data_IF_701954324299
#
_entry.id   IF_701954324299
#
_cell.length_a   1.000
_cell.length_b   1.000
_cell.length_c   1.000
_cell.angle_alpha   90.00
_cell.angle_beta   90.00
_cell.angle_gamma   90.00
#
_symmetry.space_group_name_H-M   'P 1'
#
loop_
_entity.id
_entity.type
_entity.pdbx_description
1 polymer ?
#
# COMPACT_ATOMS: atom_id res chain seq x y z
N UNK A 1 2.62 -5.49 -20.20
CA UNK A 1 3.73 -5.24 -21.50
C UNK A 1 4.79 -5.46 -20.41
N UNK A 2 6.15 -5.89 -20.81
CA UNK A 2 7.63 -5.53 -20.05
C UNK A 2 8.74 -5.28 -21.11
N UNK A 3 9.93 -4.81 -20.82
CA UNK A 3 10.69 -4.43 -21.94
C UNK A 3 12.24 -5.02 -21.66
N UNK A 4 12.77 -5.99 -22.50
CA UNK A 4 14.01 -6.43 -22.66
C UNK A 4 14.97 -5.69 -22.06
N UNK A 5 15.82 -5.16 -20.88
CA UNK A 5 16.53 -4.51 -20.33
C UNK A 5 18.24 -5.51 -21.21
N UNK A 6 18.19 -6.08 -21.68
CA UNK A 6 19.41 -6.22 -22.19
C UNK A 6 19.22 -6.15 -23.98
N UNK A 7 17.87 -6.59 -24.82
CA UNK A 7 18.37 -6.08 -26.13
C UNK A 7 16.97 -4.47 -26.35
N UNK A 8 15.94 -4.08 -24.35
CA UNK A 8 15.12 -3.03 -25.42
C UNK A 8 13.71 -3.76 -26.25
N UNK A 9 13.78 -4.50 -26.37
CA UNK A 9 12.23 -5.20 -27.06
C UNK A 9 11.17 -5.54 -26.37
N UNK A 10 9.93 -4.97 -26.52
CA UNK A 10 8.52 -5.66 -25.57
C UNK A 10 8.39 -6.59 -25.63
N UNK A 11 7.94 -7.90 -24.63
CA UNK A 11 8.11 -8.66 -24.82
C UNK A 11 6.15 -8.91 -23.67
N UNK A 12 5.45 -9.77 -23.98
CA UNK A 12 4.08 -9.85 -23.31
C UNK A 12 4.63 -10.38 -21.63
N UNK A 13 3.77 -9.95 -21.01
CA UNK A 13 4.10 -9.77 -19.13
C UNK A 13 4.17 -11.54 -18.75
N UNK A 14 3.80 -12.49 -19.53
CA UNK A 14 3.84 -13.83 -19.59
C UNK A 14 4.46 -14.83 -19.93
N UNK A 15 5.70 -14.06 -20.41
CA UNK A 15 7.07 -14.54 -21.18
C UNK A 15 8.25 -14.38 -20.13
N UNK A 16 8.35 -15.90 -19.99
CA UNK A 16 10.02 -16.17 -18.90
C UNK A 16 11.33 -15.54 -19.66
N UNK A 17 11.46 -15.28 -20.98
CA UNK A 17 12.64 -15.19 -21.26
C UNK A 17 11.84 -14.00 -22.71
N UNK A 18 13.00 -12.93 -23.17
CA UNK A 18 12.97 -12.17 -24.51
C UNK A 18 13.17 -13.14 -25.50
N UNK A 19 12.57 -13.29 -26.72
CA UNK A 19 12.24 -14.07 -28.04
C UNK A 19 13.59 -13.73 -29.02
N UNK A 20 14.16 -12.75 -28.08
CA UNK A 20 15.12 -12.21 -29.40
C UNK A 20 16.14 -12.20 -29.22
N UNK A 21 16.91 -12.38 -27.51
CA UNK A 21 17.90 -12.51 -26.93
C UNK A 21 18.03 -13.55 -26.19
N UNK A 22 16.97 -14.07 -25.92
CA UNK A 22 16.56 -15.42 -24.73
C UNK A 22 16.83 -14.71 -23.13
N UNK A 23 17.29 -13.41 -23.21
CA UNK A 23 17.86 -12.60 -22.12
C UNK A 23 16.81 -13.00 -20.78
N UNK A 24 16.85 -14.06 -19.56
CA UNK A 24 15.85 -13.81 -18.89
C UNK A 24 14.95 -12.81 -18.42
N UNK A 25 13.46 -12.61 -18.52
CA UNK A 25 12.87 -12.28 -17.61
C UNK A 25 13.14 -12.52 -15.94
N UNK A 26 14.05 -12.12 -15.39
CA UNK A 26 13.74 -12.36 -13.73
C UNK A 26 12.59 -11.94 -13.45
N UNK A 27 11.92 -12.56 -13.19
CA UNK A 27 10.70 -12.33 -11.49
C UNK A 27 11.75 -11.61 -10.50
N UNK A 28 11.06 -10.47 -10.56
CA UNK A 28 12.02 -9.84 -9.26
C UNK A 28 11.23 -10.76 -8.08
N UNK A 29 11.94 -11.42 -7.01
CA UNK A 29 11.81 -12.15 -6.75
C UNK A 29 10.98 -11.45 -5.10
N UNK A 30 11.13 -12.15 -3.70
CA UNK A 30 9.96 -11.42 -2.93
C UNK A 30 10.75 -10.37 -2.43
N UNK A 31 10.54 -9.38 -2.33
CA UNK A 31 11.29 -8.14 -1.69
C UNK A 31 10.50 -7.78 -0.29
N UNK A 32 11.56 -7.40 0.59
CA UNK A 32 11.04 -7.38 1.97
C UNK A 32 11.39 -5.67 2.64
N UNK A 33 10.21 -4.96 2.44
CA UNK A 33 10.42 -3.70 3.21
C UNK A 33 9.95 -3.36 4.52
N UNK A 34 11.02 -2.37 5.02
CA UNK A 34 10.64 -2.09 6.48
C UNK A 34 9.98 -0.66 6.28
N UNK A 35 8.98 -0.65 7.16
CA UNK A 35 8.06 0.77 7.47
C UNK A 35 8.54 0.63 8.69
N UNK A 36 8.72 2.12 8.78
CA UNK A 36 9.48 3.24 10.40
C UNK A 36 8.69 4.43 10.18
N UNK A 37 8.83 4.68 11.58
CA UNK A 37 8.46 6.47 11.62
C UNK A 37 9.82 7.15 11.33
N UNK A 38 9.48 8.09 10.58
CA UNK A 38 10.88 9.06 10.57
C UNK A 38 10.37 10.48 9.88
N UNK A 39 11.18 11.35 11.45
CA UNK A 39 10.78 12.89 11.26
C UNK A 39 9.29 13.08 10.86
N UNK A 40 8.15 12.61 11.78
CA UNK A 40 7.34 13.20 12.09
C UNK A 40 6.25 12.54 10.45
N UNK A 41 6.71 11.25 9.79
CA UNK A 41 6.35 10.78 9.03
C UNK A 41 6.72 9.60 9.25
N UNK A 42 6.36 9.19 7.77
CA UNK A 42 6.69 7.11 7.65
C UNK A 42 7.77 6.94 6.17
N UNK A 43 8.56 6.00 6.42
CA UNK A 43 9.12 5.49 5.53
C UNK A 43 9.73 4.14 5.04
N UNK A 44 9.21 3.67 3.60
CA UNK A 44 9.66 2.38 4.13
C UNK A 44 11.31 1.93 3.24
N UNK A 45 11.57 1.25 3.84
CA UNK A 45 13.30 0.94 3.46
C UNK A 45 13.07 -0.53 2.49
N UNK A 46 14.58 -0.72 1.48
CA UNK A 46 14.82 -1.98 0.73
C UNK A 46 16.24 -2.13 0.38
N UNK A 47 16.29 -2.90 1.76
CA UNK A 47 18.26 -2.99 1.96
C UNK A 47 19.17 -2.34 2.45
N UNK A 48 17.97 -1.15 3.18
CA UNK A 48 18.88 0.04 3.98
C UNK A 48 18.48 1.51 3.18
N UNK A 49 17.76 1.43 1.74
CA UNK A 49 18.12 2.57 1.48
C UNK A 49 16.46 2.51 0.94
N UNK A 50 15.98 3.95 1.12
CA UNK A 50 14.45 4.41 0.87
C UNK A 50 14.06 4.56 -0.48
N UNK A 51 12.47 4.09 -0.17
CA UNK A 51 12.04 3.40 -1.77
C UNK A 51 10.75 4.76 -1.51
N UNK A 52 10.18 4.84 -0.42
CA UNK A 52 8.65 5.22 -0.27
C UNK A 52 9.00 6.53 1.32
N UNK A 53 8.39 7.44 1.26
CA UNK A 53 7.98 7.74 2.54
C UNK A 53 6.70 8.14 2.44
N UNK A 54 6.20 8.85 3.73
CA UNK A 54 4.46 9.44 3.90
C UNK A 54 4.98 10.60 4.95
N UNK A 55 4.72 11.82 4.38
CA UNK A 55 4.10 12.83 4.74
C UNK A 55 2.79 13.24 5.29
N UNK A 56 2.89 13.14 6.39
CA UNK A 56 1.13 14.05 6.63
C UNK A 56 1.04 14.96 6.58
N UNK A 57 -0.05 16.02 6.12
CA UNK A 57 -0.63 17.33 6.10
C UNK A 57 -2.13 17.51 5.98
N UNK A 58 -2.70 18.14 6.57
CA UNK A 58 -4.08 18.63 6.55
C UNK A 58 -5.15 17.08 6.73
N UNK A 59 -4.52 16.55 7.91
CA UNK A 59 -5.04 14.89 7.82
C UNK A 59 -5.56 14.09 6.60
N UNK A 60 -3.99 14.62 5.76
CA UNK A 60 -3.86 13.45 4.75
C UNK A 60 -2.76 13.15 4.91
N UNK A 61 -2.18 11.90 4.04
CA UNK A 61 -0.86 11.34 4.14
C UNK A 61 -0.54 10.96 2.53
N UNK A 62 0.55 12.11 2.14
CA UNK A 62 1.00 11.67 0.81
C UNK A 62 2.07 11.00 0.34
N UNK A 63 1.94 9.50 0.11
CA UNK A 63 3.40 8.94 -0.45
C UNK A 63 4.07 9.42 -1.68
N UNK A 64 4.96 9.18 -1.24
CA UNK A 64 6.22 9.78 -2.05
C UNK A 64 7.04 9.14 -2.37
N UNK A 65 7.29 8.61 -3.95
CA UNK A 65 8.34 8.31 -4.66
C UNK A 65 9.60 8.31 -4.50
N UNK A 66 10.44 7.65 -3.99
CA UNK A 66 12.05 8.69 -3.49
C UNK A 66 13.19 8.84 -5.03
N UNK A 67 12.38 7.67 -5.76
CA UNK A 67 13.25 7.56 -7.25
C UNK A 67 12.91 9.38 -7.76
N UNK A 68 11.90 9.93 -7.91
CA UNK A 68 10.99 10.62 -8.76
C UNK A 68 10.87 11.98 -7.76
N UNK A 69 10.93 11.44 -6.76
CA UNK A 69 10.22 13.18 -5.80
C UNK A 69 8.24 13.08 -5.93
N UNK A 70 7.85 12.34 -6.36
CA UNK A 70 6.57 12.91 -7.16
C UNK A 70 5.47 12.07 -6.12
N UNK A 71 4.82 12.87 -5.55
CA UNK A 71 3.34 12.12 -4.68
C UNK A 71 2.89 10.64 -5.72
N UNK A 72 2.74 9.86 -5.25
CA UNK A 72 2.64 8.57 -6.20
C UNK A 72 0.93 8.13 -5.46
N UNK A 73 0.62 8.26 -4.17
CA UNK A 73 -0.40 8.11 -3.86
C UNK A 73 -1.02 9.14 -2.37
N UNK A 74 -2.11 9.44 -2.60
CA UNK A 74 -2.82 10.06 -0.93
C UNK A 74 -4.08 9.87 -0.10
N UNK A 75 -3.57 9.30 1.00
CA UNK A 75 -4.56 8.48 1.52
C UNK A 75 -5.68 9.84 2.24
N UNK A 76 -6.76 9.41 2.45
CA UNK A 76 -7.66 10.28 3.12
C UNK A 76 -8.56 9.84 4.05
N UNK A 77 -8.70 10.27 4.55
CA UNK A 77 -9.08 9.18 5.66
C UNK A 77 -10.92 10.00 5.57
N UNK A 78 -12.05 9.16 5.41
CA UNK A 78 -13.28 8.86 4.98
C UNK A 78 -14.26 8.89 6.26
N UNK A 79 -14.79 9.33 6.58
CA UNK A 79 -15.92 8.82 7.96
C UNK A 79 -17.23 8.13 6.56
N UNK A 80 -17.96 7.05 6.74
CA UNK A 80 -18.99 6.24 6.44
C UNK A 80 -19.69 5.02 7.41
N UNK A 81 -20.86 5.77 8.06
CA UNK A 81 -21.53 4.82 8.22
C UNK A 81 -20.74 4.81 10.29
N UNK A 82 -20.76 3.69 10.79
CA UNK A 82 -20.11 3.36 12.08
C UNK A 82 -18.69 3.57 12.19
N UNK A 83 -17.92 3.23 10.72
CA UNK A 83 -16.70 3.10 10.68
C UNK A 83 -15.61 4.07 9.75
N UNK A 84 -14.19 4.34 10.08
CA UNK A 84 -13.34 4.62 9.47
C UNK A 84 -12.64 4.41 8.01
N UNK A 85 -12.96 4.23 7.13
CA UNK A 85 -12.54 4.16 5.63
C UNK A 85 -11.38 5.32 5.08
N UNK A 86 -10.67 4.86 4.10
CA UNK A 86 -9.08 5.32 3.57
C UNK A 86 -9.58 5.23 2.48
N UNK A 87 -9.38 6.57 1.47
CA UNK A 87 -9.76 7.15 0.26
C UNK A 87 -8.24 6.97 -0.30
N UNK A 88 -7.79 6.15 -1.03
CA UNK A 88 -7.14 6.13 -1.83
C UNK A 88 -6.23 6.88 -3.08
N UNK A 89 -6.07 7.81 -3.37
CA UNK A 89 -6.03 8.72 -4.49
C UNK A 89 -4.80 9.08 -5.24
N UNK A 90 -4.70 9.01 -6.71
CA UNK A 90 -3.27 9.25 -7.46
C UNK A 90 -3.51 11.01 -7.44
N UNK A 91 -1.65 10.76 -8.10
CA UNK A 91 -1.34 12.52 -8.27
C UNK A 91 -2.64 12.99 -9.20
N UNK A 92 -3.44 12.46 -10.28
CA UNK A 92 -4.16 13.22 -10.73
C UNK A 92 -5.80 13.30 -10.08
N UNK A 93 -5.81 13.44 -8.45
CA UNK A 93 -6.95 13.51 -7.45
C UNK A 93 -7.50 12.33 -8.17
N UNK A 94 -7.56 10.91 -8.22
CA UNK A 94 -8.50 10.54 -8.77
C UNK A 94 -8.65 9.40 -7.79
N UNK A 95 -9.89 8.82 -7.26
CA UNK A 95 -9.97 7.68 -6.46
C UNK A 95 -9.50 6.47 -7.24
N UNK A 96 -8.45 6.17 -6.92
CA UNK A 96 -7.85 4.49 -7.06
C UNK A 96 -8.24 3.60 -6.37
N UNK A 97 -8.72 3.55 -5.27
CA UNK A 97 -8.85 2.47 -4.48
C UNK A 97 -9.23 2.83 -2.96
N UNK A 98 -10.22 2.19 -2.08
CA UNK A 98 -10.76 2.66 -1.12
C UNK A 98 -10.63 1.80 0.11
N UNK A 99 -10.07 1.66 1.20
CA UNK A 99 -10.03 0.38 1.80
C UNK A 99 -10.84 0.45 2.88
N UNK A 100 -11.66 -0.40 3.11
CA UNK A 100 -12.88 -0.44 4.33
C UNK A 100 -12.42 -1.60 5.02
N UNK A 101 -12.22 -0.83 6.14
CA UNK A 101 -12.14 -2.16 7.34
C UNK A 101 -13.39 -2.71 7.66
N UNK A 102 -13.87 -3.89 7.67
CA UNK A 102 -14.22 -5.44 8.07
C UNK A 102 -15.47 -4.46 9.85
N UNK A 103 -16.09 -4.27 9.68
CA UNK A 103 -16.76 -3.48 11.09
C UNK A 103 -16.80 -4.64 12.23
N UNK A 104 -16.63 -5.22 12.04
CA UNK A 104 -17.33 -6.41 13.21
C UNK A 104 -16.38 -8.02 13.60
N UNK A 105 -15.75 -8.02 12.98
CA UNK A 105 -14.76 -9.24 12.93
C UNK A 105 -13.68 -9.02 14.09
N UNK A 106 -13.51 -9.96 15.06
CA UNK A 106 -12.56 -10.41 15.97
C UNK A 106 -11.20 -11.10 14.58
N UNK A 107 -11.47 -11.32 13.36
CA UNK A 107 -10.60 -11.90 12.61
C UNK A 107 -9.52 -10.36 11.51
N UNK A 108 -9.83 -9.01 12.02
CA UNK A 108 -9.29 -8.20 11.20
C UNK A 108 -9.52 -7.80 9.75
N UNK A 109 -10.71 -8.16 9.45
CA UNK A 109 -10.20 -8.70 7.81
C UNK A 109 -10.78 -7.13 7.08
N UNK A 110 -10.30 -6.42 6.24
CA UNK A 110 -10.90 -5.45 5.25
C UNK A 110 -10.65 -5.67 3.78
N UNK A 111 -11.44 -4.66 3.29
CA UNK A 111 -11.12 -4.68 1.17
C UNK A 111 -10.40 -3.48 0.87
N UNK A 112 -10.00 -3.68 -0.09
CA UNK A 112 -9.65 -3.00 -0.99
C UNK A 112 -10.36 -2.66 -2.29
N UNK A 113 -11.04 -1.95 -2.31
CA UNK A 113 -12.29 -1.89 -3.86
C UNK A 113 -11.73 -0.42 -4.74
N UNK A 114 -11.66 -0.65 -5.79
CA UNK A 114 -11.42 0.38 -7.04
C UNK A 114 -12.50 1.32 -7.33
N UNK A 115 -12.40 2.21 -8.00
CA UNK A 115 -13.49 3.23 -8.11
C UNK A 115 -14.97 2.51 -8.62
N UNK A 116 -14.78 1.65 -9.08
CA UNK A 116 -15.85 0.81 -9.33
C UNK A 116 -16.56 0.29 -8.66
N UNK A 117 -16.16 0.38 -7.54
CA UNK A 117 -16.86 -1.09 -6.27
C UNK A 117 -16.72 -2.39 -6.67
N UNK A 118 -15.42 -2.76 -7.55
CA UNK A 118 -14.98 -3.67 -7.65
C UNK A 118 -13.54 -4.31 -6.49
N UNK A 119 -13.98 -5.59 -5.88
CA UNK A 119 -13.01 -5.75 -4.64
C UNK A 119 -11.43 -6.38 -5.18
N UNK A 120 -10.51 -5.29 -5.31
CA UNK A 120 -8.99 -5.84 -5.37
C UNK A 120 -8.39 -6.27 -4.97
N UNK A 121 -8.20 -6.32 -3.51
CA UNK A 121 -7.55 -6.75 -2.62
C UNK A 121 -8.29 -6.89 -1.50
N UNK A 122 -7.84 -7.80 -0.83
CA UNK A 122 -8.01 -8.27 0.64
C UNK A 122 -7.35 -8.05 1.64
N UNK A 123 -7.22 -7.46 2.88
CA UNK A 123 -6.58 -7.42 3.95
C UNK A 123 -7.18 -8.83 4.92
N UNK A 124 -6.39 -9.50 5.64
CA UNK A 124 -6.60 -10.44 6.71
C UNK A 124 -5.96 -10.39 7.37
N UNK A 125 -5.96 -10.14 9.19
CA UNK A 125 -4.95 -10.23 9.96
C UNK A 125 -4.97 -11.82 10.37
N UNK A 126 -4.08 -12.08 10.93
CA UNK A 126 -3.32 -13.46 11.37
C UNK A 126 -2.57 -13.33 12.30
N UNK A 127 -3.67 -13.49 13.37
CA UNK A 127 -3.38 -13.50 14.91
C UNK A 127 -2.82 -11.83 15.42
N UNK A 128 -1.78 -11.62 16.32
CA UNK A 128 -2.11 -10.25 16.90
C UNK A 128 -0.87 -9.84 15.81
N UNK A 129 0.06 -10.15 15.30
CA UNK A 129 1.24 -9.60 14.31
C UNK A 129 0.82 -9.67 13.24
N UNK A 130 0.60 -10.88 12.59
CA UNK A 130 0.47 -10.81 10.93
C UNK A 130 -0.58 -10.00 10.44
N UNK A 131 -0.43 -9.62 8.98
CA UNK A 131 -1.51 -9.15 8.28
C UNK A 131 -0.54 -10.06 6.85
N UNK A 132 -1.92 -10.62 6.41
CA UNK A 132 -1.80 -10.92 4.73
C UNK A 132 -2.32 -9.63 4.16
N UNK A 133 -1.89 -9.41 2.98
CA UNK A 133 -3.08 -8.79 1.44
C UNK A 133 -2.46 -9.81 0.43
N UNK A 134 -4.12 -9.77 -0.30
CA UNK A 134 -4.35 -10.93 -1.07
C UNK A 134 -5.17 -10.28 -1.94
N UNK A 135 -4.75 -10.49 -3.40
CA UNK A 135 -5.38 -9.98 -5.00
C UNK A 135 -6.92 -10.47 -4.68
N UNK A 136 -7.39 -10.33 -5.79
CA UNK A 136 -9.07 -10.79 -6.05
C UNK A 136 -8.63 -11.97 -6.64
N UNK A 137 -7.63 -12.70 -7.36
CA UNK A 137 -7.72 -13.67 -7.44
C UNK A 137 -7.33 -15.21 -6.31
N UNK A 138 -6.98 -14.52 -4.81
CA UNK A 138 -6.82 -15.10 -3.76
C UNK A 138 -5.15 -15.27 -3.73
N UNK A 139 -4.30 -14.70 -4.25
CA UNK A 139 -3.05 -15.25 -4.13
C UNK A 139 -2.47 -13.92 -3.38
N UNK A 140 -1.82 -14.58 -2.20
CA UNK A 140 -0.87 -13.55 -1.78
C UNK A 140 -0.36 -12.53 -2.08
N UNK A 141 -0.36 -11.40 -2.48
CA UNK A 141 0.49 -10.15 -2.97
C UNK A 141 1.56 -9.55 -1.79
N UNK A 142 1.14 -9.79 -0.25
CA UNK A 142 1.99 -9.09 0.69
C UNK A 142 2.13 -10.25 1.95
N UNK A 143 3.02 -10.01 3.00
CA UNK A 143 2.92 -10.46 4.54
C UNK A 143 3.48 -9.37 5.11
N UNK A 144 2.56 -9.01 6.09
CA UNK A 144 3.08 -7.88 6.72
C UNK A 144 3.23 -8.56 8.17
N UNK A 145 4.32 -7.95 9.03
CA UNK A 145 4.64 -8.51 10.04
C UNK A 145 4.98 -7.51 11.19
N UNK A 146 4.11 -7.21 12.11
CA UNK A 146 4.16 -6.04 13.45
C UNK A 146 4.84 -6.57 14.50
N UNK A 147 6.62 -5.46 14.29
CA UNK A 147 7.10 -6.11 15.08
C UNK A 147 6.40 -5.96 16.93
N UNK A 148 7.34 -6.61 17.92
CA UNK A 148 6.56 -6.35 19.18
C UNK A 148 6.84 -4.94 19.48
N UNK A 149 5.82 -4.40 20.11
CA UNK A 149 5.74 -3.13 21.42
C UNK A 149 6.64 -2.47 21.51
N UNK A 150 7.84 -3.00 21.79
CA UNK A 150 8.88 -1.82 21.76
C UNK A 150 9.61 -1.38 20.24
N UNK A 151 8.80 -2.11 18.96
CA UNK A 151 9.72 -1.73 18.14
C UNK A 151 8.84 -1.50 17.19
N UNK A 152 8.90 0.50 16.64
CA UNK A 152 7.65 0.67 16.30
C UNK A 152 8.09 0.64 14.58
N UNK A 153 7.67 -0.79 14.31
CA UNK A 153 7.91 -0.83 12.59
C UNK A 153 7.09 -1.95 12.07
N UNK A 154 6.83 -2.09 10.70
CA UNK A 154 6.27 -3.58 10.55
C UNK A 154 7.30 -3.34 9.23
N UNK A 155 7.42 -5.02 9.25
CA UNK A 155 8.19 -5.86 8.01
C UNK A 155 7.42 -6.13 6.93
N UNK A 156 7.21 -5.81 5.89
CA UNK A 156 6.73 -5.95 4.67
C UNK A 156 7.51 -7.02 3.60
N UNK A 157 7.15 -8.63 3.64
CA UNK A 157 7.26 -9.08 2.11
C UNK A 157 7.00 -9.12 1.10
N UNK A 158 6.60 -8.63 0.39
CA UNK A 158 6.25 -8.15 -1.39
C UNK A 158 6.53 -9.71 -2.36
N UNK A 159 5.36 -10.43 -2.33
CA UNK A 159 5.56 -11.70 -2.71
C UNK A 159 6.00 -11.64 -4.66
N UNK A 160 5.70 -10.33 -4.77
CA UNK A 160 5.84 -10.41 -6.43
C UNK A 160 6.21 -8.41 -6.77
N UNK A 161 7.46 -8.63 -6.49
CA UNK A 161 8.00 -6.87 -6.87
C UNK A 161 8.05 -6.78 -8.57
N UNK A 162 7.48 -5.83 -8.97
CA UNK A 162 8.09 -5.48 -10.68
C UNK A 162 6.84 -5.33 -11.01
N UNK A 163 5.59 -5.11 -10.19
CA UNK A 163 4.61 -4.16 -11.05
C UNK A 163 4.51 -2.73 -10.34
N UNK A 164 4.87 -1.93 -10.31
CA UNK A 164 5.15 -0.79 -9.59
C UNK A 164 3.65 0.00 -8.87
N UNK A 165 3.24 -0.42 -9.70
CA UNK A 165 1.60 0.13 -9.31
C UNK A 165 0.71 -0.74 -8.16
N UNK A 166 1.47 -1.89 -7.97
CA UNK A 166 0.44 -2.97 -7.09
C UNK A 166 1.49 -2.65 -5.92
N UNK A 167 2.68 -2.44 -5.79
CA UNK A 167 3.55 -2.34 -4.76
C UNK A 167 3.28 -0.63 -4.27
N UNK A 168 2.73 0.06 -4.69
CA UNK A 168 2.55 1.43 -4.43
C UNK A 168 1.11 0.73 -3.25
N UNK A 169 0.10 0.60 -3.93
CA UNK A 169 -1.26 0.16 -3.30
C UNK A 169 -1.28 -0.72 -2.07
N UNK A 170 -0.16 -1.52 -2.53
CA UNK A 170 0.63 -2.35 -1.26
C UNK A 170 0.73 -1.69 0.10
N UNK A 171 2.18 -0.54 -0.33
CA UNK A 171 2.53 0.71 0.75
C UNK A 171 1.05 1.20 0.91
N UNK A 172 0.53 1.77 0.48
CA UNK A 172 -0.58 2.28 1.01
C UNK A 172 -1.73 1.91 1.89
N UNK A 173 -1.61 0.45 1.62
CA UNK A 173 -2.65 0.11 2.28
C UNK A 173 -2.40 -0.74 3.92
N UNK A 174 -0.74 -0.79 3.92
CA UNK A 174 0.01 -0.96 4.57
C UNK A 174 0.36 0.21 6.10
N UNK A 175 0.32 1.28 5.19
CA UNK A 175 0.58 2.51 6.11
C UNK A 175 -1.30 2.54 6.58
N UNK A 176 -2.14 2.80 5.57
CA UNK A 176 -3.30 2.90 6.05
C UNK A 176 -3.83 1.94 7.18
N UNK A 177 -3.26 0.88 7.53
CA UNK A 177 -3.32 -0.19 8.86
C UNK A 177 -2.71 0.70 10.32
N UNK A 178 -1.45 0.76 9.71
CA UNK A 178 -1.02 1.33 10.79
C UNK A 178 -1.16 2.87 11.60
N UNK A 179 -1.81 3.89 11.02
CA UNK A 179 -2.60 4.94 10.63
C UNK A 179 -3.66 4.98 11.73
N UNK A 180 -4.56 3.95 11.01
CA UNK A 180 -5.49 3.51 11.90
C UNK A 180 -5.33 3.00 13.09
N UNK A 181 -4.56 2.01 13.22
CA UNK A 181 -4.04 1.40 14.45
C UNK A 181 -3.34 2.30 16.01
N UNK A 182 -3.03 3.46 15.25
CA UNK A 182 -2.09 4.39 15.89
C UNK A 182 -3.33 5.75 15.72
N UNK A 183 -4.55 5.65 15.47
CA UNK A 183 -5.61 6.96 15.67
C UNK A 183 -4.76 8.29 14.86
N UNK A 184 -3.68 7.83 13.74
CA UNK A 184 -3.65 9.15 13.29
C UNK A 184 -4.65 9.61 12.14
N UNK A 185 -4.68 8.62 11.62
CA UNK A 185 -6.33 8.98 10.05
C UNK A 185 -7.32 9.38 11.16
N UNK A 186 -7.18 10.88 10.93
CA UNK A 186 -8.24 11.87 11.12
C UNK A 186 -9.48 12.18 9.66
N UNK A 187 -10.80 11.70 9.85
CA UNK A 187 -11.95 11.30 9.05
C UNK A 187 -12.10 12.86 8.67
N UNK A 188 -12.00 14.07 7.12
CA UNK A 188 -12.64 14.77 7.02
C UNK A 188 -13.57 15.36 7.18
N UNK A 189 -14.35 14.60 7.48
CA UNK A 189 -16.20 14.72 7.34
C UNK A 189 -16.21 15.52 9.26
N UNK A 190 -15.24 15.11 9.91
CA UNK A 190 -15.06 15.58 11.10
C UNK A 190 -14.54 16.98 11.52
N UNK A 191 -14.08 17.85 10.58
CA UNK A 191 -13.52 18.84 10.45
C UNK A 191 -14.61 20.48 10.13
N UNK A 192 -15.72 19.49 9.91
CA UNK A 192 -16.16 20.53 9.27
C UNK A 192 -17.61 21.15 10.00
N UNK A 193 -17.78 20.31 11.22
CA UNK A 193 -18.52 20.60 12.28
C UNK A 193 -17.94 21.19 13.22
N UNK A 194 -16.32 20.94 13.07
CA UNK A 194 -15.86 21.89 14.31
C UNK A 194 -15.72 23.29 14.36
N UNK A 195 -15.27 23.45 13.06
CA UNK A 195 -15.14 24.96 12.82
C UNK A 195 -16.62 25.92 12.40
N UNK A 196 -17.60 25.23 12.81
CA UNK A 196 -18.91 25.73 13.12
C UNK A 196 -19.44 25.88 14.49
N UNK A 197 -18.51 25.73 15.33
CA UNK A 197 -19.53 25.58 16.79
C UNK A 197 -18.26 26.58 17.61
#
# INVERSE_FOLDING_TARGET
MKTCTACGLPAPSTTLACALCAHPFLEQGPASYRLERHQGGYRWSLDGEEVVSAVGHEGMWDLIDSDSDKVAVTLIGTAEGNGSRVAMVDHRHRAVATFIPAQNDSAGLGLVRDSHDHVMMAVRADGPTGVHLVDNEGKVLALASRHRPSLRGLDLLVTRAGALRNETIVFAVSLSLELMRHKELVPRTARSQEARS
#
